data_IF_703520984881
#
_entry.id   IF_703520984881
#
_cell.length_a   1.000
_cell.length_b   1.000
_cell.length_c   1.000
_cell.angle_alpha   90.00
_cell.angle_beta   90.00
_cell.angle_gamma   90.00
#
_symmetry.space_group_name_H-M   'P 1'
#
loop_
_entity.id
_entity.type
_entity.pdbx_description
1 polymer ?
#
# COMPACT_ATOMS: atom_id res chain seq x y z
N UNK A 1 17.35 5.95 17.06
CA UNK A 1 16.66 4.88 15.87
C UNK A 1 15.54 5.66 15.29
N UNK A 2 14.69 6.29 15.62
CA UNK A 2 13.16 6.57 14.50
C UNK A 2 13.65 8.16 13.80
N UNK A 3 14.25 8.84 14.68
CA UNK A 3 15.12 10.10 13.21
C UNK A 3 15.50 9.22 12.52
N UNK A 4 16.40 8.35 12.04
CA UNK A 4 17.05 7.73 10.79
C UNK A 4 16.01 7.30 9.79
N UNK A 5 15.34 6.21 10.69
CA UNK A 5 13.96 5.66 10.41
C UNK A 5 12.99 6.93 9.41
N UNK A 6 12.87 8.21 9.94
CA UNK A 6 12.28 9.45 9.31
C UNK A 6 13.40 10.28 8.47
N UNK A 7 14.48 10.31 8.07
CA UNK A 7 14.97 10.99 7.85
C UNK A 7 15.13 10.11 6.01
N UNK A 8 15.47 8.81 6.13
CA UNK A 8 15.31 7.86 4.88
C UNK A 8 13.75 8.05 4.25
N UNK A 9 12.57 7.76 5.07
CA UNK A 9 11.32 7.71 5.10
C UNK A 9 10.44 8.79 3.95
N UNK A 10 11.02 10.55 4.69
CA UNK A 10 10.16 10.92 4.22
C UNK A 10 10.99 11.61 2.68
N UNK A 11 12.08 11.50 2.70
CA UNK A 11 12.60 11.66 0.88
C UNK A 11 12.50 10.91 0.13
N UNK A 12 12.28 9.94 0.34
CA UNK A 12 11.71 8.57 -0.49
C UNK A 12 9.88 8.23 -0.67
N UNK A 13 9.15 9.29 0.29
CA UNK A 13 7.87 9.37 -0.20
C UNK A 13 7.43 10.71 -1.11
N UNK A 14 8.72 11.36 -0.59
CA UNK A 14 8.88 13.00 -1.27
C UNK A 14 8.98 12.79 -3.04
N UNK A 15 9.86 12.24 -2.89
CA UNK A 15 10.59 11.73 -4.43
C UNK A 15 9.53 10.37 -5.25
N UNK A 16 8.86 9.23 -4.42
CA UNK A 16 7.78 9.14 -5.03
C UNK A 16 6.63 9.57 -5.61
N UNK A 17 6.27 10.69 -4.70
CA UNK A 17 5.24 11.29 -5.24
C UNK A 17 5.55 12.50 -6.29
N UNK A 18 6.28 12.99 -6.30
CA UNK A 18 7.04 13.98 -7.65
C UNK A 18 6.92 13.06 -8.45
N UNK A 19 7.63 11.75 -8.62
CA UNK A 19 7.37 10.82 -10.09
C UNK A 19 6.40 10.08 -10.62
N UNK A 20 5.48 10.24 -9.15
CA UNK A 20 4.17 9.59 -9.67
C UNK A 20 3.85 11.26 -10.44
N UNK A 21 3.53 11.76 -10.32
CA UNK A 21 3.19 12.74 -10.59
C UNK A 21 3.51 13.88 -12.14
N UNK A 22 4.92 13.47 -11.94
CA UNK A 22 5.54 13.65 -13.45
C UNK A 22 5.18 12.55 -13.98
N UNK A 23 4.77 11.48 -14.08
CA UNK A 23 4.25 10.35 -14.63
C UNK A 23 2.81 10.77 -15.56
N UNK A 24 2.19 11.02 -14.77
CA UNK A 24 0.45 11.52 -14.81
C UNK A 24 1.07 12.29 -15.59
N UNK A 25 1.36 13.76 -15.28
CA UNK A 25 1.91 14.53 -16.30
C UNK A 25 2.35 14.63 -17.46
N UNK A 26 3.26 13.61 -17.93
CA UNK A 26 3.75 13.42 -19.01
C UNK A 26 2.66 11.99 -19.94
N UNK A 27 1.73 11.50 -19.42
CA UNK A 27 0.59 10.45 -19.58
C UNK A 27 -0.30 11.49 -20.14
N UNK A 28 -0.59 12.91 -19.65
CA UNK A 28 -1.62 13.62 -19.93
C UNK A 28 -1.15 14.68 -20.89
N UNK A 29 -0.03 14.99 -20.76
CA UNK A 29 0.48 16.27 -22.07
C UNK A 29 0.46 15.45 -23.35
N UNK A 30 0.42 14.18 -23.51
CA UNK A 30 0.37 13.67 -25.08
C UNK A 30 1.33 12.54 -24.78
N UNK A 31 0.86 11.25 -24.85
CA UNK A 31 1.13 9.93 -24.88
C UNK A 31 0.98 9.65 -26.83
N UNK A 32 2.34 9.55 -27.05
CA UNK A 32 2.30 9.57 -28.57
C UNK A 32 1.33 7.79 -28.92
N UNK A 33 0.44 7.93 -30.20
CA UNK A 33 -0.57 7.45 -30.88
C UNK A 33 0.14 5.45 -30.42
N UNK A 34 1.11 5.21 -31.10
CA UNK A 34 2.35 3.92 -30.76
C UNK A 34 2.35 3.50 -29.29
N UNK A 35 1.98 4.19 -28.25
CA UNK A 35 2.30 3.74 -26.63
C UNK A 35 1.22 3.87 -26.27
N UNK A 36 0.06 4.68 -26.47
CA UNK A 36 -1.15 4.84 -25.90
C UNK A 36 -1.95 4.26 -25.33
N UNK A 37 -1.86 2.51 -25.49
CA UNK A 37 -2.64 1.40 -25.42
C UNK A 37 -1.81 1.02 -23.70
N UNK A 38 -0.46 1.24 -23.73
CA UNK A 38 0.57 1.00 -22.85
C UNK A 38 0.17 2.22 -22.03
N UNK A 39 -0.01 3.53 -22.20
CA UNK A 39 -0.16 4.71 -21.28
C UNK A 39 -1.06 4.09 -20.29
N UNK A 40 -2.05 3.35 -20.47
CA UNK A 40 -3.34 3.21 -19.58
C UNK A 40 -2.90 2.26 -18.45
N UNK A 41 -1.53 1.55 -18.68
CA UNK A 41 -0.78 0.70 -17.29
C UNK A 41 0.05 2.00 -16.53
N UNK A 42 0.34 2.37 -17.05
CA UNK A 42 1.45 3.71 -16.40
C UNK A 42 -0.20 4.74 -15.69
N UNK A 43 -1.10 4.71 -16.11
CA UNK A 43 -1.51 6.08 -15.15
C UNK A 43 -2.48 4.64 -14.51
N UNK A 44 -2.50 3.41 -14.34
CA UNK A 44 -3.24 2.68 -13.36
C UNK A 44 -1.99 2.51 -11.98
N UNK A 45 -0.90 2.33 -12.78
CA UNK A 45 0.58 2.25 -11.61
C UNK A 45 0.20 3.72 -11.09
N UNK A 46 0.61 4.43 -11.46
CA UNK A 46 1.30 5.94 -10.92
C UNK A 46 -0.15 6.57 -10.17
N UNK A 47 -1.38 5.62 -10.51
CA UNK A 47 -2.71 6.53 -9.28
C UNK A 47 -2.60 5.26 -8.55
N UNK A 48 -2.32 4.30 -8.59
CA UNK A 48 -1.95 3.59 -7.48
C UNK A 48 -0.88 3.73 -6.57
N UNK A 49 0.33 4.04 -6.70
CA UNK A 49 1.38 4.63 -6.63
C UNK A 49 1.00 5.97 -5.86
N UNK A 50 0.31 6.98 -6.33
CA UNK A 50 -0.15 7.98 -5.01
C UNK A 50 -1.11 7.55 -4.09
N UNK A 51 -2.25 6.53 -4.01
CA UNK A 51 -3.27 6.07 -3.14
C UNK A 51 -2.30 5.43 -2.09
N UNK A 52 -0.99 4.67 -2.59
CA UNK A 52 -0.55 4.34 -1.59
C UNK A 52 0.40 5.20 -0.69
N UNK A 53 1.28 6.59 -1.24
CA UNK A 53 1.96 7.44 -0.67
C UNK A 53 1.16 8.05 -0.07
N UNK A 54 -0.23 8.25 0.11
CA UNK A 54 -1.56 8.68 0.66
C UNK A 54 -1.48 7.73 1.99
N UNK A 55 -1.96 6.55 1.98
CA UNK A 55 -2.45 5.79 3.08
C UNK A 55 -0.76 5.61 3.80
N UNK A 56 0.33 5.75 3.46
CA UNK A 56 1.62 5.76 4.31
C UNK A 56 1.67 7.13 4.63
N UNK A 57 1.37 8.24 4.40
CA UNK A 57 1.70 9.31 4.95
C UNK A 57 0.63 9.62 6.43
N UNK A 58 -0.56 8.79 6.08
CA UNK A 58 -1.69 9.06 7.36
C UNK A 58 -1.50 7.90 8.13
N UNK A 59 -0.91 6.31 8.06
CA UNK A 59 -0.37 5.73 8.85
C UNK A 59 0.90 5.97 9.44
N UNK A 60 2.21 6.22 8.89
CA UNK A 60 3.74 6.36 9.31
C UNK A 60 3.97 5.58 10.48
N UNK A 61 4.26 4.81 9.87
CA UNK A 61 4.27 3.26 10.47
C UNK A 61 5.50 2.89 11.16
N UNK A 62 5.35 2.18 12.21
CA UNK A 62 6.98 1.65 12.55
C UNK A 62 7.04 0.12 12.71
N UNK A 63 7.64 -0.35 12.31
CA UNK A 63 7.71 -1.68 12.30
C UNK A 63 8.83 -1.80 13.41
N UNK A 64 8.64 -2.76 14.41
CA UNK A 64 9.29 -3.72 15.07
C UNK A 64 9.08 -5.08 15.00
N UNK A 65 10.04 -5.90 15.11
CA UNK A 65 10.72 -7.28 14.62
C UNK A 65 10.70 -8.30 15.91
N UNK A 66 10.08 -8.44 16.57
CA UNK A 66 10.23 -9.77 17.76
C UNK A 66 9.67 -11.15 17.18
N UNK A 67 10.76 -11.80 16.94
CA UNK A 67 10.42 -13.21 16.53
C UNK A 67 9.77 -13.88 18.05
N UNK A 68 8.45 -14.98 16.90
CA UNK A 68 7.88 -15.15 16.07
C UNK A 68 6.89 -13.83 15.04
N UNK A 69 6.97 -12.28 16.07
CA UNK A 69 6.14 -11.55 15.60
C UNK A 69 6.67 -10.73 14.98
N UNK A 70 5.14 -9.18 14.80
CA UNK A 70 5.62 -8.18 14.01
C UNK A 70 4.87 -7.01 14.49
N UNK A 71 5.29 -6.31 15.95
CA UNK A 71 4.40 -5.40 16.43
C UNK A 71 4.53 -4.03 15.20
N UNK A 72 3.59 -3.87 14.53
CA UNK A 72 3.50 -2.29 13.98
C UNK A 72 2.45 -0.98 14.89
N UNK A 73 3.48 -0.27 14.75
CA UNK A 73 2.55 0.88 16.05
C UNK A 73 2.76 2.40 14.67
N UNK A 74 1.63 2.54 14.67
CA UNK A 74 1.22 3.81 13.62
C UNK A 74 1.15 4.59 14.43
N UNK A 75 2.03 5.63 13.98
CA UNK A 75 2.72 6.92 14.61
C UNK A 75 1.69 8.43 13.62
N UNK A 76 1.40 8.45 12.25
CA UNK A 76 0.73 9.27 11.71
C UNK A 76 -0.57 10.09 11.87
N UNK A 77 -1.00 10.61 11.40
CA UNK A 77 -2.08 12.05 11.73
C UNK A 77 -3.57 10.81 11.61
N UNK A 78 -3.58 9.80 11.41
CA UNK A 78 -4.55 8.70 11.76
C UNK A 78 -5.02 8.62 12.79
N UNK A 79 -3.88 8.27 13.92
CA UNK A 79 -3.83 8.47 15.55
C UNK A 79 -4.84 9.70 16.12
N UNK A 80 -4.51 10.74 15.63
CA UNK A 80 -6.19 11.60 16.00
C UNK A 80 -7.52 11.57 15.24
N UNK A 81 -7.94 10.43 14.62
CA UNK A 81 -8.53 10.19 14.00
C UNK A 81 -9.75 9.15 14.74
N UNK A 82 -8.92 7.85 14.19
CA UNK A 82 -9.45 6.86 15.24
C UNK A 82 -7.94 5.66 15.17
N UNK A 83 -7.84 4.69 15.93
CA UNK A 83 -7.38 3.83 16.28
C UNK A 83 -7.28 2.52 14.85
N UNK A 84 -9.10 2.67 14.52
CA UNK A 84 -9.53 1.64 13.85
C UNK A 84 -9.26 2.02 12.18
N UNK A 85 -8.88 3.65 12.29
CA UNK A 85 -8.51 3.95 10.76
C UNK A 85 -7.24 3.75 10.52
N UNK A 86 -6.09 4.05 11.44
CA UNK A 86 -5.09 3.52 10.93
C UNK A 86 -4.68 2.05 10.53
N UNK A 87 -5.33 1.40 11.07
CA UNK A 87 -5.68 -0.37 10.64
C UNK A 87 -6.18 -0.46 9.33
N UNK A 88 -7.12 -0.07 9.17
CA UNK A 88 -7.90 0.44 7.67
C UNK A 88 -6.55 1.42 6.39
N UNK A 89 -5.87 2.11 7.07
CA UNK A 89 -4.77 2.73 6.11
C UNK A 89 -3.54 1.78 5.68
N UNK A 90 -3.46 1.08 7.09
CA UNK A 90 -2.27 0.34 6.71
C UNK A 90 -2.85 -1.27 6.06
N UNK A 91 -4.06 -1.90 6.27
CA UNK A 91 -4.34 -3.03 5.82
C UNK A 91 -4.73 -2.13 3.62
N UNK A 92 -4.98 -0.73 3.66
CA UNK A 92 -5.45 -0.29 2.30
C UNK A 92 -3.96 -0.07 1.42
N UNK A 93 -2.91 0.25 2.38
CA UNK A 93 -1.62 0.12 1.71
C UNK A 93 -0.87 -1.23 1.65
N UNK A 94 -1.05 -2.00 2.23
CA UNK A 94 -0.46 -3.95 2.03
C UNK A 94 -1.44 -3.71 0.30
N UNK A 95 -2.74 -3.93 0.35
CA UNK A 95 -3.68 -3.87 -0.97
C UNK A 95 -3.04 -2.89 -1.87
N UNK A 96 -2.50 -1.73 -2.41
CA UNK A 96 -2.16 -1.16 -3.07
C UNK A 96 -0.58 -1.43 -3.54
N UNK A 97 0.46 -2.68 -2.49
CA UNK A 97 1.47 -3.34 -2.78
C UNK A 97 1.27 -4.42 -3.72
N UNK A 98 -0.06 -5.29 -3.49
CA UNK A 98 -0.53 -6.57 -4.04
C UNK A 98 -1.01 -5.94 -5.70
N UNK A 99 -1.70 -4.73 -5.53
CA UNK A 99 -2.14 -4.18 -6.79
C UNK A 99 -1.38 -3.75 -7.70
N UNK A 100 0.21 -3.11 -7.49
CA UNK A 100 1.15 -2.50 -7.96
C UNK A 100 1.80 -3.67 -8.57
N UNK A 101 1.64 -4.78 -7.87
CA UNK A 101 2.33 -6.01 -8.02
C UNK A 101 2.06 -6.73 -9.53
N UNK A 102 0.33 -6.69 -8.89
CA UNK A 102 -0.32 -7.41 -10.11
C UNK A 102 -0.18 -6.81 -11.91
N UNK A 103 -0.48 -4.69 -11.16
CA UNK A 103 -0.28 -4.03 -13.08
C UNK A 103 1.16 -4.50 -13.12
N UNK A 104 2.33 -4.43 -12.98
CA UNK A 104 3.92 -4.88 -13.15
C UNK A 104 3.76 -6.32 -13.71
N UNK A 105 2.88 -7.30 -13.04
CA UNK A 105 3.16 -8.29 -14.14
C UNK A 105 2.14 -8.10 -15.27
N UNK A 106 1.06 -7.66 -15.63
CA UNK A 106 -0.08 -7.14 -16.57
C UNK A 106 0.91 -6.55 -17.61
N UNK A 107 1.89 -5.91 -17.20
CA UNK A 107 2.99 -4.68 -17.90
C UNK A 107 3.91 -5.89 -18.57
N UNK A 108 4.74 -7.02 -18.42
CA UNK A 108 5.49 -7.44 -18.51
C UNK A 108 4.91 -8.66 -19.46
N UNK A 109 3.43 -9.15 -19.40
CA UNK A 109 2.62 -9.86 -20.02
C UNK A 109 2.50 -9.34 -21.37
N UNK A 110 1.67 -7.52 -21.04
CA UNK A 110 1.54 -6.81 -22.44
C UNK A 110 2.77 -6.22 -23.27
N UNK A 111 4.06 -6.45 -22.79
CA UNK A 111 5.72 -6.54 -23.63
C UNK A 111 5.86 -7.84 -24.60
N UNK A 112 5.55 -8.47 -23.41
CA UNK A 112 5.57 -9.87 -24.23
C UNK A 112 4.80 -10.07 -25.06
N UNK A 113 3.25 -9.97 -25.16
CA UNK A 113 2.01 -9.99 -25.94
C UNK A 113 3.00 -9.36 -27.21
N UNK A 114 3.39 -8.07 -27.16
CA UNK A 114 3.06 -7.07 -28.85
C UNK A 114 4.13 -7.77 -29.54
N UNK A 115 5.46 -8.28 -29.03
CA UNK A 115 6.32 -9.09 -29.61
C UNK A 115 6.03 -10.42 -30.42
N UNK A 116 4.52 -10.77 -30.25
CA UNK A 116 3.94 -12.19 -30.60
C UNK A 116 2.60 -12.09 -31.38
N UNK A 117 1.70 -10.55 -31.14
CA UNK A 117 0.35 -10.58 -31.78
C UNK A 117 0.22 -9.08 -31.57
N UNK A 118 -0.50 -8.72 -32.13
CA UNK A 118 -1.25 -6.89 -32.53
C UNK A 118 -1.52 -6.51 -31.01
N UNK A 119 -1.36 -5.48 -30.95
CA UNK A 119 -1.66 -4.96 -29.60
C UNK A 119 -2.90 -5.17 -28.29
N UNK A 120 -3.35 -5.74 -27.96
CA UNK A 120 -4.37 -5.20 -27.17
C UNK A 120 -5.09 -3.80 -27.11
N UNK A 121 -6.23 -4.06 -27.17
CA UNK A 121 -7.20 -2.40 -26.81
C UNK A 121 -6.97 -1.68 -25.98
N UNK A 122 -7.29 -0.50 -25.68
CA UNK A 122 -6.84 0.07 -24.17
C UNK A 122 -8.43 -0.50 -23.20
N UNK A 123 -9.93 -0.70 -24.12
CA UNK A 123 -10.93 -0.97 -23.32
C UNK A 123 -10.30 -2.19 -22.42
N UNK A 124 -9.92 -3.23 -23.22
CA UNK A 124 -9.74 -4.41 -22.89
C UNK A 124 -8.81 -4.83 -21.58
N UNK A 125 -7.35 -3.67 -21.52
CA UNK A 125 -6.28 -3.54 -20.53
C UNK A 125 -7.34 -2.89 -19.09
N UNK A 126 -7.77 -2.15 -19.55
CA UNK A 126 -8.71 -1.43 -18.27
C UNK A 126 -9.41 -2.27 -17.86
N UNK A 127 -10.35 -3.61 -18.72
CA UNK A 127 -11.06 -4.58 -17.92
C UNK A 127 -10.17 -5.43 -17.22
N UNK A 128 -9.10 -5.79 -17.68
CA UNK A 128 -7.95 -6.54 -17.09
C UNK A 128 -7.65 -6.63 -15.78
N UNK A 129 -7.21 -4.38 -16.01
CA UNK A 129 -6.89 -4.61 -14.64
C UNK A 129 -7.83 -4.25 -13.17
N UNK A 130 -8.93 -3.94 -13.54
CA UNK A 130 -10.27 -4.06 -12.65
C UNK A 130 -10.74 -5.05 -12.44
N UNK A 131 -10.60 -6.12 -13.07
CA UNK A 131 -10.79 -7.57 -12.64
C UNK A 131 -9.70 -8.11 -11.89
N UNK A 132 -8.62 -7.72 -12.49
CA UNK A 132 -7.82 -8.59 -11.17
C UNK A 132 -7.43 -7.40 -9.85
N UNK A 133 -8.52 -6.72 -9.98
CA UNK A 133 -8.31 -5.57 -8.64
C UNK A 133 -9.36 -5.99 -8.66
N UNK A 134 -10.38 -6.32 -8.43
CA UNK A 134 -11.52 -6.79 -7.84
C UNK A 134 -11.44 -7.92 -6.69
N UNK A 135 -10.41 -8.87 -6.54
CA UNK A 135 -9.74 -9.82 -5.63
C UNK A 135 -9.36 -8.94 -4.55
N UNK A 136 -8.60 -7.53 -4.86
CA UNK A 136 -8.20 -7.02 -3.66
C UNK A 136 -9.13 -6.13 -3.50
N UNK A 137 -9.97 -5.72 -3.89
CA UNK A 137 -11.08 -4.85 -3.06
C UNK A 137 -12.63 -5.55 -2.53
N UNK A 138 -12.45 -6.93 -3.37
CA UNK A 138 -13.39 -7.84 -2.29
C UNK A 138 -12.81 -8.56 -0.95
N UNK A 139 -11.50 -8.94 -0.85
CA UNK A 139 -10.58 -8.82 0.18
C UNK A 139 -10.51 -7.74 1.31
N UNK A 140 -11.05 -6.47 0.91
CA UNK A 140 -10.82 -5.22 1.53
C UNK A 140 -12.26 -5.18 1.98
N UNK A 141 -13.52 -5.32 0.77
CA UNK A 141 -15.05 -5.19 1.66
C UNK A 141 -15.49 -6.35 2.04
N UNK A 142 -15.03 -7.37 1.55
CA UNK A 142 -16.26 -9.22 1.73
C UNK A 142 -15.25 -9.30 3.33
N UNK A 143 -14.28 -9.34 3.44
CA UNK A 143 -13.24 -9.21 4.63
C UNK A 143 -13.43 -8.00 5.26
N UNK A 144 -15.19 -8.31 6.21
CA UNK A 144 -14.57 -7.18 7.00
C UNK A 144 -13.24 -7.41 7.69
N UNK A 145 -12.42 -6.30 7.30
CA UNK A 145 -11.06 -6.04 7.66
C UNK A 145 -10.76 -6.82 9.25
N UNK A 146 -11.60 -6.46 9.87
CA UNK A 146 -12.03 -6.73 11.65
C UNK A 146 -11.88 -8.34 11.48
N UNK A 147 -12.07 -9.28 10.49
CA UNK A 147 -12.07 -10.44 10.56
C UNK A 147 -10.62 -11.15 10.97
N UNK A 148 -9.67 -10.61 10.29
CA UNK A 148 -8.56 -11.16 11.11
C UNK A 148 -7.96 -9.98 12.11
N UNK A 149 -8.12 -8.91 12.24
CA UNK A 149 -8.25 -8.06 13.32
C UNK A 149 -8.47 -8.11 14.45
N UNK A 150 -9.86 -8.26 14.81
CA UNK A 150 -10.97 -8.15 15.80
C UNK A 150 -10.86 -10.06 16.40
N UNK A 151 -10.25 -10.62 15.17
CA UNK A 151 -9.31 -12.35 16.10
C UNK A 151 -8.33 -11.82 17.13
N UNK A 152 -7.44 -10.99 16.57
CA UNK A 152 -6.02 -10.38 17.36
C UNK A 152 -6.55 -9.44 18.20
N UNK A 153 -7.51 -8.61 18.40
CA UNK A 153 -7.62 -7.94 19.43
C UNK A 153 -8.61 -9.08 20.63
N UNK A 154 -8.98 -10.35 20.49
CA UNK A 154 -8.52 -11.17 21.18
C UNK A 154 -7.38 -10.93 22.27
N UNK A 155 -7.21 -10.18 23.20
CA UNK A 155 -5.96 -9.74 23.99
C UNK A 155 -5.45 -10.96 24.88
N UNK A 156 -4.29 -11.29 24.22
CA UNK A 156 -3.28 -12.03 25.21
C UNK A 156 -2.20 -11.28 26.25
N UNK A 157 -2.95 -11.17 27.59
CA UNK A 157 -1.96 -10.25 28.48
C UNK A 157 -0.46 -11.05 28.84
N UNK A 158 -0.15 -12.11 28.09
CA UNK A 158 1.44 -12.31 28.33
C UNK A 158 2.11 -11.89 27.21
N UNK A 159 1.33 -11.25 25.90
CA UNK A 159 2.24 -10.43 24.87
C UNK A 159 2.57 -9.22 25.78
N UNK A 160 1.32 -8.22 26.25
CA UNK A 160 1.33 -6.93 26.34
C UNK A 160 2.60 -7.25 27.78
N UNK A 161 2.64 -8.07 28.41
CA UNK A 161 3.77 -8.17 29.50
C UNK A 161 4.95 -7.98 29.27
N UNK A 162 5.35 -9.16 28.07
CA UNK A 162 6.73 -9.26 27.23
C UNK A 162 6.97 -8.21 26.60
N UNK A 163 5.94 -7.17 26.27
CA UNK A 163 6.56 -5.96 25.31
C UNK A 163 6.79 -4.83 26.42
N UNK A 164 5.92 -4.54 27.58
CA UNK A 164 6.24 -3.48 28.30
C UNK A 164 7.64 -3.92 28.89
N UNK A 165 8.02 -5.02 29.28
CA UNK A 165 9.44 -5.31 29.91
C UNK A 165 10.33 -5.12 29.07
N UNK A 166 10.50 -5.20 27.55
CA UNK A 166 11.00 -4.89 26.57
C UNK A 166 11.29 -3.03 26.57
N UNK A 167 10.30 -3.01 26.83
CA UNK A 167 10.65 -1.16 25.95
C UNK A 167 9.61 -0.45 27.59
N UNK A 168 10.40 -0.14 28.23
CA UNK A 168 9.41 0.11 29.64
C UNK A 168 8.72 1.88 29.32
N UNK A 169 9.98 2.73 28.34
CA UNK A 169 10.02 3.87 28.49
C UNK A 169 9.45 4.07 26.82
N UNK A 170 7.94 3.04 26.82
CA UNK A 170 7.46 3.38 25.67
C UNK A 170 5.87 3.61 25.98
N UNK A 171 4.80 4.77 25.68
CA UNK A 171 3.38 4.36 25.91
C UNK A 171 2.55 3.60 25.35
N UNK A 172 2.35 2.43 25.56
CA UNK A 172 1.60 1.42 25.08
C UNK A 172 0.30 1.59 24.88
N UNK A 173 -0.38 2.78 25.27
CA UNK A 173 -1.91 3.09 25.04
C UNK A 173 -2.43 3.65 23.31
N UNK A 174 -3.11 2.53 23.05
CA UNK A 174 -3.30 2.80 21.32
C UNK A 174 -2.36 1.87 20.43
N UNK A 175 -1.42 0.84 21.29
CA UNK A 175 -0.85 0.06 20.35
C UNK A 175 -1.60 -1.30 20.09
N UNK A 176 -1.79 -1.64 18.94
CA UNK A 176 -2.03 -3.16 18.74
C UNK A 176 -1.24 -3.95 18.61
N UNK A 177 -0.47 -5.29 19.33
CA UNK A 177 0.41 -5.96 19.21
C UNK A 177 -0.37 -7.35 18.25
N UNK A 178 0.13 -7.93 16.91
CA UNK A 178 0.55 -8.70 16.39
C UNK A 178 1.60 -10.25 16.59
#
# INVERSE_FOLDING_TARGET
>A
QTMIVHFFHLPMLGFGLIMSLLLLLSIARGTPNTIKNYSILLFWGAFNDLISIAADIMSMERLTVRLPSFIFIAVGPCTSISLDFCNYCNSFFCGTIVQSTIIQCISFWYRARILQKPAPSALLLNVIVMCCALPNIAHMVRSKVQVFFKRMKDYDPALLAAVQELYPNTNWTGAYLY
#
